data_IF_713824631976
#
_entry.id   IF_713824631976
#
_cell.length_a   1.000
_cell.length_b   1.000
_cell.length_c   1.000
_cell.angle_alpha   90.00
_cell.angle_beta   90.00
_cell.angle_gamma   90.00
#
_symmetry.space_group_name_H-M   'P 1'
#
loop_
_entity.id
_entity.type
_entity.pdbx_description
1 polymer ?
#
# COMPACT_ATOMS: atom_id res chain seq x y z
N UNK A 1 -19.05 19.99 46.16
CA UNK A 1 -19.24 18.31 45.42
C UNK A 1 -18.83 17.91 43.81
N UNK A 2 -18.08 18.18 43.84
CA UNK A 2 -17.80 17.97 41.93
C UNK A 2 -18.10 16.14 41.82
N UNK A 3 -19.49 16.29 41.12
CA UNK A 3 -20.23 15.13 40.70
C UNK A 3 -19.28 14.72 39.09
N UNK A 4 -18.40 14.01 39.77
CA UNK A 4 -17.40 13.16 38.93
C UNK A 4 -18.50 11.77 38.23
N UNK A 5 -18.94 12.40 37.14
CA UNK A 5 -19.03 11.70 35.70
C UNK A 5 -17.67 11.58 35.52
N UNK A 6 -17.29 10.00 35.97
CA UNK A 6 -16.21 9.63 34.88
C UNK A 6 -17.25 9.42 33.79
N UNK A 7 -16.75 9.81 32.54
CA UNK A 7 -17.46 9.34 31.29
C UNK A 7 -16.63 8.50 30.86
N UNK A 8 -17.19 7.32 31.02
CA UNK A 8 -16.67 6.13 30.68
C UNK A 8 -16.23 5.75 29.42
N UNK A 9 -15.49 5.97 28.58
CA UNK A 9 -15.52 6.22 27.25
C UNK A 9 -15.29 4.77 26.23
N UNK A 10 -15.57 4.29 25.73
CA UNK A 10 -15.93 2.79 25.16
C UNK A 10 -14.09 2.43 24.92
N UNK A 11 -13.61 1.27 25.53
CA UNK A 11 -12.28 1.10 25.99
C UNK A 11 -12.39 -0.57 24.92
N UNK A 12 -11.45 -0.82 23.65
CA UNK A 12 -11.57 -1.93 23.10
C UNK A 12 -10.38 -2.67 23.70
N UNK A 13 -10.91 -4.10 23.67
CA UNK A 13 -10.18 -5.31 24.62
C UNK A 13 -8.68 -5.31 24.17
N UNK A 14 -8.96 -5.12 22.40
CA UNK A 14 -7.71 -5.89 21.25
C UNK A 14 -7.15 -4.70 20.96
N UNK A 15 -6.52 -3.34 21.67
CA UNK A 15 -6.33 -1.94 21.34
C UNK A 15 -5.06 -2.37 20.66
N UNK A 16 -4.12 -3.25 21.36
CA UNK A 16 -2.48 -3.44 21.49
C UNK A 16 -2.18 -4.10 19.99
N UNK A 17 -3.52 -4.85 19.71
CA UNK A 17 -3.13 -5.77 18.27
C UNK A 17 -3.87 -5.35 17.06
N UNK A 18 -4.92 -4.33 17.46
CA UNK A 18 -5.22 -3.20 16.46
C UNK A 18 -3.95 -2.93 15.67
N UNK A 19 -3.50 -1.40 16.84
CA UNK A 19 -2.46 -1.01 16.26
C UNK A 19 -1.25 -1.86 15.79
N UNK A 20 -0.44 -3.19 16.59
CA UNK A 20 0.44 -3.07 16.20
C UNK A 20 0.06 -4.32 14.74
N UNK A 21 -1.47 -4.73 13.82
CA UNK A 21 -1.68 -4.83 12.94
C UNK A 21 -1.72 -3.49 11.98
N UNK A 22 -2.53 -2.75 12.21
CA UNK A 22 -2.07 -1.08 11.53
C UNK A 22 -0.45 -1.10 11.20
N UNK A 23 0.05 -1.45 11.82
CA UNK A 23 1.74 -0.28 12.01
C UNK A 23 2.37 -1.70 10.63
N UNK A 24 1.92 -3.11 10.82
CA UNK A 24 2.17 -3.97 10.05
C UNK A 24 1.32 -3.89 8.60
N UNK A 25 0.42 -3.04 8.52
CA UNK A 25 0.03 -3.08 7.11
C UNK A 25 0.36 -1.53 6.40
N UNK A 26 0.52 -0.61 7.60
CA UNK A 26 1.70 0.90 6.83
C UNK A 26 3.09 0.57 6.72
N UNK A 27 3.71 -0.12 7.22
CA UNK A 27 4.89 -1.41 6.92
C UNK A 27 4.66 -1.92 5.43
N UNK A 28 3.83 -2.28 5.13
CA UNK A 28 4.13 -3.72 3.95
C UNK A 28 3.32 -2.42 2.86
N UNK A 29 2.73 -1.40 3.05
CA UNK A 29 2.59 -0.43 1.90
C UNK A 29 3.68 0.27 1.44
N UNK A 30 4.81 0.87 2.74
CA UNK A 30 5.83 1.67 2.41
C UNK A 30 6.91 0.56 0.95
N UNK A 31 7.03 -0.60 1.88
CA UNK A 31 7.52 -1.77 1.28
C UNK A 31 7.02 -1.80 -0.16
N UNK A 32 5.96 -2.42 -0.45
CA UNK A 32 5.26 -2.29 -1.80
C UNK A 32 6.00 -0.81 -2.41
N UNK A 33 5.47 0.45 -2.24
CA UNK A 33 5.33 1.14 -2.76
C UNK A 33 7.19 1.48 -3.03
N UNK A 34 7.96 1.62 -2.16
CA UNK A 34 9.15 1.43 -2.66
C UNK A 34 9.74 0.26 -3.72
N UNK A 35 9.33 -0.30 -3.67
CA UNK A 35 9.31 -2.02 -4.57
C UNK A 35 8.82 -1.37 -5.67
N UNK A 36 7.93 -1.12 -6.03
CA UNK A 36 7.60 -0.27 -7.18
C UNK A 36 7.90 0.48 -7.91
N UNK A 37 8.61 2.17 -7.05
CA UNK A 37 9.11 3.00 -7.38
C UNK A 37 10.55 2.16 -8.07
N UNK A 38 11.37 1.31 -7.42
CA UNK A 38 12.50 0.37 -8.11
C UNK A 38 12.35 -0.26 -9.30
N UNK A 39 10.88 -0.89 -9.37
CA UNK A 39 10.41 -1.51 -10.90
C UNK A 39 10.65 -0.32 -12.19
N UNK A 40 9.56 0.62 -11.80
CA UNK A 40 9.39 1.95 -12.40
C UNK A 40 10.90 2.18 -12.82
N UNK A 41 11.82 2.38 -12.29
CA UNK A 41 13.02 2.77 -12.34
C UNK A 41 13.90 1.86 -13.45
N UNK A 42 13.80 0.83 -13.39
CA UNK A 42 14.10 -0.22 -13.53
C UNK A 42 13.66 -0.27 -15.34
N UNK A 43 12.59 -0.17 -15.20
CA UNK A 43 11.45 -0.27 -17.32
C UNK A 43 12.07 1.30 -17.84
N UNK A 44 11.83 2.26 -16.69
CA UNK A 44 12.90 3.39 -17.72
C UNK A 44 13.73 3.19 -18.12
N UNK A 45 14.80 3.10 -17.12
CA UNK A 45 16.64 2.39 -18.28
C UNK A 45 16.61 1.42 -18.79
N UNK A 46 15.32 0.49 -18.99
CA UNK A 46 14.69 -0.58 -20.27
C UNK A 46 14.79 0.22 -21.44
N UNK A 47 13.63 1.15 -21.74
CA UNK A 47 12.93 1.83 -22.69
C UNK A 47 14.37 3.05 -23.12
N UNK A 48 14.85 3.28 -22.13
CA UNK A 48 16.54 4.29 -23.33
C UNK A 48 17.19 3.77 -23.11
N UNK A 49 17.63 2.14 -22.92
CA UNK A 49 18.26 1.46 -23.80
C UNK A 49 18.26 1.09 -25.01
N UNK A 50 16.88 0.09 -25.15
CA UNK A 50 15.92 0.37 -26.21
C UNK A 50 15.79 1.41 -27.33
N UNK A 51 16.08 2.71 -26.99
CA UNK A 51 15.67 3.53 -27.63
C UNK A 51 17.04 3.78 -27.99
N UNK A 52 17.82 3.93 -27.18
CA UNK A 52 19.29 4.08 -27.89
C UNK A 52 19.97 3.17 -29.28
N UNK A 53 19.40 2.41 -28.97
CA UNK A 53 19.84 1.28 -29.73
C UNK A 53 19.00 1.32 -30.91
N UNK A 54 17.55 1.33 -30.91
CA UNK A 54 16.85 1.94 -31.82
C UNK A 54 17.15 2.85 -32.84
N UNK A 55 17.83 4.10 -32.24
CA UNK A 55 18.40 5.02 -33.15
C UNK A 55 20.15 4.38 -33.21
N UNK A 56 20.72 3.81 -32.76
CA UNK A 56 22.29 3.56 -33.30
C UNK A 56 21.46 2.50 -34.59
N UNK A 57 20.76 1.85 -34.61
CA UNK A 57 20.93 1.28 -35.95
C UNK A 57 20.38 1.75 -36.67
N UNK A 58 19.17 3.14 -36.49
CA UNK A 58 18.59 4.07 -38.10
C UNK A 58 19.83 4.55 -38.01
N UNK A 59 21.09 4.71 -37.49
CA UNK A 59 21.69 5.60 -37.84
C UNK A 59 23.14 5.01 -39.02
N UNK A 60 22.92 3.67 -38.00
CA UNK A 60 23.85 2.55 -39.57
C UNK A 60 23.35 2.35 -40.51
N UNK A 61 22.02 2.14 -40.64
CA UNK A 61 21.09 1.74 -41.91
C UNK A 61 21.32 2.78 -42.62
N UNK A 62 20.76 4.64 -42.47
CA UNK A 62 21.37 5.57 -43.09
C UNK A 62 23.20 5.82 -43.28
N UNK A 63 23.75 5.42 -42.56
CA UNK A 63 25.25 6.21 -43.00
C UNK A 63 25.25 4.73 -44.43
N UNK A 64 24.71 3.62 -44.20
CA UNK A 64 25.38 2.36 -45.15
C UNK A 64 24.58 2.67 -46.49
N UNK A 65 23.81 3.62 -46.46
CA UNK A 65 22.78 4.27 -47.77
C UNK A 65 23.93 5.29 -48.37
N UNK A 66 24.97 6.00 -47.92
CA UNK A 66 25.67 6.97 -47.89
C UNK A 66 27.65 6.84 -48.10
N UNK A 67 28.20 7.90 -47.78
CA UNK A 67 29.25 6.97 -47.71
C UNK A 67 30.61 7.03 -46.05
N UNK A 68 29.87 5.80 -45.54
CA UNK A 68 30.12 4.93 -44.48
C UNK A 68 31.45 4.48 -44.65
N UNK A 69 32.37 4.22 -43.92
CA UNK A 69 33.73 3.65 -44.22
C UNK A 69 33.58 2.28 -43.11
N UNK A 70 34.71 1.61 -43.24
CA UNK A 70 34.44 -0.14 -42.69
C UNK A 70 34.52 0.16 -41.29
N UNK A 71 35.46 1.38 -41.12
CA UNK A 71 35.75 1.19 -39.32
C UNK A 71 34.58 1.67 -38.86
N UNK A 72 34.32 2.71 -39.54
CA UNK A 72 32.81 3.01 -38.86
C UNK A 72 31.72 1.94 -38.52
N UNK A 73 31.58 1.09 -39.56
CA UNK A 73 30.61 0.26 -40.03
C UNK A 73 30.82 -0.66 -38.74
N UNK A 74 31.95 -1.06 -38.43
CA UNK A 74 31.77 -1.82 -37.62
C UNK A 74 32.29 -1.64 -35.86
N UNK A 75 32.35 -0.31 -35.84
CA UNK A 75 32.34 0.59 -34.66
C UNK A 75 30.65 0.43 -34.11
N UNK A 76 30.50 0.82 -35.03
CA UNK A 76 28.49 0.63 -35.05
C UNK A 76 28.12 -0.70 -34.86
N UNK A 77 28.25 -1.66 -35.46
CA UNK A 77 27.66 -3.27 -35.07
C UNK A 77 28.36 -3.47 -33.52
N UNK A 78 29.74 -3.05 -33.34
CA UNK A 78 30.13 -3.37 -31.41
C UNK A 78 28.99 -2.52 -30.69
N UNK A 79 29.00 -1.55 -31.13
CA UNK A 79 28.17 -0.78 -29.96
C UNK A 79 26.69 -1.18 -29.93
N UNK A 80 25.77 -1.72 -31.10
CA UNK A 80 24.76 -2.10 -30.93
C UNK A 80 24.74 -3.48 -30.52
N UNK A 81 25.88 -4.51 -30.30
CA UNK A 81 26.51 -5.77 -29.84
C UNK A 81 26.26 -5.57 -28.40
N UNK A 82 27.17 -4.73 -27.98
CA UNK A 82 27.02 -4.26 -26.32
C UNK A 82 25.78 -3.80 -25.90
N UNK A 83 24.95 -3.09 -26.23
CA UNK A 83 23.71 -2.40 -26.34
C UNK A 83 22.90 -3.29 -25.99
N UNK A 84 22.83 -4.67 -27.27
CA UNK A 84 21.47 -5.99 -27.33
C UNK A 84 21.92 -6.47 -25.66
N UNK A 85 23.48 -6.65 -25.29
CA UNK A 85 23.47 -7.38 -24.17
C UNK A 85 23.57 -6.71 -23.04
N UNK A 86 23.23 -5.21 -22.62
CA UNK A 86 22.57 -4.57 -21.82
C UNK A 86 21.48 -4.65 -21.53
N UNK A 87 20.69 -4.70 -23.08
CA UNK A 87 19.32 -4.67 -23.04
C UNK A 87 19.04 -5.98 -21.89
N UNK A 88 19.42 -7.41 -22.60
CA UNK A 88 18.89 -8.24 -22.53
C UNK A 88 19.31 -8.73 -20.64
N UNK A 89 20.74 -8.00 -20.04
CA UNK A 89 20.87 -7.90 -18.67
C UNK A 89 19.36 -7.07 -17.71
N UNK A 90 19.16 -5.67 -18.29
CA UNK A 90 18.20 -4.98 -17.90
C UNK A 90 16.85 -5.88 -18.49
N UNK A 91 16.81 -6.22 -18.83
CA UNK A 91 15.00 -7.28 -18.47
C UNK A 91 15.05 -7.87 -17.65
N UNK A 92 15.99 -9.02 -17.57
CA UNK A 92 16.20 -9.92 -16.33
C UNK A 92 16.28 -9.16 -15.14
N UNK A 93 16.95 -7.77 -14.96
CA UNK A 93 16.36 -7.13 -14.02
C UNK A 93 15.16 -6.53 -13.78
N UNK A 94 14.68 -6.30 -14.76
CA UNK A 94 12.68 -6.11 -14.69
C UNK A 94 12.24 -6.77 -14.06
N UNK A 95 12.68 -7.86 -14.78
CA UNK A 95 11.55 -9.21 -14.03
C UNK A 95 12.08 -9.64 -12.96
N UNK A 96 13.57 -9.21 -12.39
CA UNK A 96 13.55 -9.84 -10.82
C UNK A 96 13.06 -8.57 -10.17
N UNK A 97 12.61 -7.51 -10.40
CA UNK A 97 12.03 -6.31 -9.92
C UNK A 97 10.65 -6.76 -9.82
N UNK A 98 10.05 -6.84 -11.19
CA UNK A 98 8.23 -7.91 -11.20
C UNK A 98 8.01 -8.66 -9.84
N UNK A 99 8.75 -9.73 -9.76
CA UNK A 99 8.86 -10.53 -8.49
C UNK A 99 8.58 -9.98 -7.09
N UNK A 100 9.43 -9.35 -7.00
CA UNK A 100 10.20 -8.58 -5.72
C UNK A 100 8.23 -7.42 -5.67
N UNK A 101 7.94 -6.50 -6.66
CA UNK A 101 7.06 -6.49 -6.51
C UNK A 101 5.34 -6.73 -6.05
N UNK A 102 5.47 -7.76 -7.12
CA UNK A 102 4.25 -9.04 -6.52
C UNK A 102 4.42 -9.40 -5.38
N UNK A 103 5.46 -9.99 -4.71
CA UNK A 103 5.31 -10.32 -3.31
C UNK A 103 5.04 -9.57 -2.17
N UNK A 104 5.49 -8.52 -2.86
CA UNK A 104 5.26 -7.62 -1.79
C UNK A 104 4.09 -7.01 -1.66
N UNK A 105 3.14 -6.55 -2.78
CA UNK A 105 1.91 -6.90 -2.98
C UNK A 105 1.12 -7.69 -2.28
N UNK A 106 1.43 -8.94 -2.53
CA UNK A 106 1.09 -10.03 -1.93
C UNK A 106 0.95 -9.92 0.17
N UNK A 107 2.25 -9.51 0.24
CA UNK A 107 2.37 -9.38 1.61
C UNK A 107 1.48 -7.86 2.40
N UNK A 108 1.33 -6.84 1.25
CA UNK A 108 -0.01 -5.52 1.85
C UNK A 108 -1.30 -5.91 1.62
N UNK A 109 -1.80 -7.07 0.43
CA UNK A 109 -2.88 -7.89 0.79
C UNK A 109 -3.40 -8.67 1.81
N UNK A 110 -1.98 -9.47 2.61
CA UNK A 110 -2.76 -10.55 3.48
C UNK A 110 -2.61 -9.59 5.20
N UNK A 111 -1.85 -8.72 5.06
CA UNK A 111 -1.74 -7.58 6.30
C UNK A 111 -2.84 -6.38 6.61
N UNK A 112 -3.54 -5.86 5.19
CA UNK A 112 -4.77 -5.26 5.24
C UNK A 112 -5.76 -6.24 6.00
N UNK A 113 -5.63 -7.49 5.11
CA UNK A 113 -6.68 -8.33 5.59
C UNK A 113 -6.56 -8.73 7.11
N UNK A 114 -5.75 -9.34 7.91
CA UNK A 114 -5.77 -9.48 9.22
C UNK A 114 -5.87 -7.97 9.93
N UNK A 115 -5.98 -6.39 9.62
CA UNK A 115 -5.89 -5.52 10.39
C UNK A 115 -7.57 -5.42 9.83
N UNK A 116 -8.20 -5.22 8.57
CA UNK A 116 -9.89 -5.10 9.02
C UNK A 116 -10.40 -6.33 9.15
N UNK A 117 -9.75 -7.18 9.55
CA UNK A 117 -10.88 -8.62 10.92
C UNK A 117 -10.61 -8.10 11.65
N UNK A 118 -9.69 -7.45 12.58
CA UNK A 118 -9.73 -6.38 13.98
C UNK A 118 -10.23 -5.53 13.88
N UNK A 119 -10.61 -4.54 12.63
CA UNK A 119 -11.18 -3.21 12.48
C UNK A 119 -12.23 -3.18 12.62
N UNK A 120 -13.04 -4.43 12.29
CA UNK A 120 -14.65 -5.05 12.13
C UNK A 120 -14.96 -5.74 13.80
N UNK A 121 -14.17 -6.17 14.66
CA UNK A 121 -14.60 -7.02 15.77
C UNK A 121 -14.49 -5.49 16.91
N UNK A 122 -13.78 -4.57 16.34
CA UNK A 122 -13.49 -3.64 17.46
C UNK A 122 -15.26 -2.85 17.26
N UNK A 123 -15.25 -2.71 15.58
CA UNK A 123 -16.99 -1.64 15.16
C UNK A 123 -17.76 -2.57 15.99
N UNK A 124 -18.11 -4.04 15.41
CA UNK A 124 -18.88 -4.37 16.22
C UNK A 124 -19.35 -4.24 18.00
N UNK A 125 -18.05 -4.52 18.64
CA UNK A 125 -17.71 -4.16 19.74
C UNK A 125 -18.73 -3.04 20.56
N UNK A 126 -17.94 -1.80 19.56
CA UNK A 126 -18.54 -0.74 19.82
C UNK A 126 -19.64 -0.13 19.57
N UNK A 127 -20.53 -1.05 18.80
CA UNK A 127 -21.88 -1.10 18.57
C UNK A 127 -22.60 -1.65 19.78
N UNK A 128 -22.15 -2.93 20.08
CA UNK A 128 -23.22 -3.06 21.10
C UNK A 128 -22.68 -2.69 22.60
N UNK A 129 -21.72 -1.97 22.65
CA UNK A 129 -21.37 -0.79 23.80
C UNK A 129 -22.02 -0.11 23.57
N UNK A 130 -21.96 1.23 22.72
CA UNK A 130 -23.62 2.02 22.25
C UNK A 130 -24.97 1.37 22.77
N UNK A 131 -25.24 -0.12 22.03
CA UNK A 131 -26.67 -0.26 22.62
C UNK A 131 -26.61 -0.56 24.14
N UNK A 132 -25.76 -0.89 24.85
CA UNK A 132 -25.83 -0.85 26.35
C UNK A 132 -25.70 0.02 27.01
N UNK A 133 -24.95 1.22 26.45
CA UNK A 133 -25.26 2.60 26.97
C UNK A 133 -26.60 3.67 26.63
N UNK A 134 -27.44 3.23 25.44
CA UNK A 134 -28.73 3.13 25.10
C UNK A 134 -29.89 3.18 26.21
N UNK A 135 -30.13 1.69 26.71
CA UNK A 135 -30.81 0.88 27.43
C UNK A 135 -30.38 1.37 28.96
N UNK A 136 -29.20 1.32 29.30
CA UNK A 136 -28.80 1.98 30.82
C UNK A 136 -29.25 3.70 30.36
N UNK A 137 -29.05 4.42 29.88
CA UNK A 137 -29.89 5.79 29.97
C UNK A 137 -31.30 5.72 30.07
N UNK A 138 -31.93 5.16 28.85
CA UNK A 138 -33.21 4.76 29.38
C UNK A 138 -33.66 3.96 30.58
N UNK A 139 -33.21 3.19 30.92
CA UNK A 139 -33.49 2.79 32.37
C UNK A 139 -33.52 3.80 33.38
N UNK A 140 -32.52 4.76 33.32
CA UNK A 140 -32.95 5.25 33.90
C UNK A 140 -34.01 6.94 34.36
N UNK A 141 -34.34 7.04 33.05
CA UNK A 141 -35.23 8.59 32.35
C UNK A 141 -36.70 7.66 33.39
N UNK A 142 -36.66 6.11 32.53
CA UNK A 142 -38.03 5.38 33.31
C UNK A 142 -37.75 5.49 35.18
N UNK A 143 -37.09 5.24 35.58
CA UNK A 143 -36.91 5.32 37.10
C UNK A 143 -37.20 6.47 37.88
N UNK A 144 -36.57 8.21 37.33
CA UNK A 144 -36.67 9.11 37.29
C UNK A 144 -38.42 9.74 37.00
N UNK A 145 -38.87 9.01 36.45
CA UNK A 145 -39.95 9.26 36.28
C UNK A 145 -41.50 8.68 37.19
N UNK A 146 -40.91 7.80 37.60
CA UNK A 146 -41.76 7.00 38.34
C UNK A 146 -41.96 7.44 39.74
N UNK A 147 -40.32 7.89 39.93
CA UNK A 147 -40.02 8.75 41.06
C UNK A 147 -41.06 10.07 41.23
N UNK A 148 -41.05 10.91 40.21
CA UNK A 148 -41.86 11.88 40.00
C UNK A 148 -42.84 11.64 40.28
N UNK A 149 -44.01 11.04 39.81
CA UNK A 149 -45.10 10.36 39.53
C UNK A 149 -45.27 10.23 40.79
N UNK A 150 -44.88 9.46 41.71
CA UNK A 150 -45.05 8.54 43.25
C UNK A 150 -44.95 10.10 44.14
N UNK A 151 -44.91 11.48 44.10
CA UNK A 151 -44.64 12.49 45.01
C UNK A 151 -45.81 13.34 44.67
N UNK A 152 -46.46 12.91 43.78
CA UNK A 152 -47.64 13.50 43.21
C UNK A 152 -49.25 13.33 43.81
N UNK A 153 -48.88 11.53 44.77
CA UNK A 153 -50.19 11.18 45.31
C UNK A 153 -50.11 11.39 46.75
N UNK A 154 -49.43 12.55 47.57
CA UNK A 154 -49.72 12.62 48.97
C UNK A 154 -49.87 14.23 49.10
#
# INVERSE_FOLDING_TARGET
MNTGVLSVGFKFRYQSLLSYREHLKEKAEIEFGSAQGSLQKARQELELYEYRHSTARMSLEQGLTGRMTSGEIAAYSDYLNGMKKRIASQKQEVARKERVAAEKRKNLLERTKEYRIIEKVQEKDHQKWMQQLSRLEQKRVDEMSVTRHGRDFH
#
